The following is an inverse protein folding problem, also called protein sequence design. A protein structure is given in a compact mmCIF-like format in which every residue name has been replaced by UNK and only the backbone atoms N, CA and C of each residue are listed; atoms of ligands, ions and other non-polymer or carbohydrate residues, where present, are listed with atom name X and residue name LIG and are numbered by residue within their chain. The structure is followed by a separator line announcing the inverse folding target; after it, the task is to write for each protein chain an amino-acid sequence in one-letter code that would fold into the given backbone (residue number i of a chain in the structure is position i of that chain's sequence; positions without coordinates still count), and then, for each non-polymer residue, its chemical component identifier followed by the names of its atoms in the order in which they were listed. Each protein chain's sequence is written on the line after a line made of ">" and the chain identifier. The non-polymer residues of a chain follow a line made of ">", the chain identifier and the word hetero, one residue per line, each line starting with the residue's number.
data_IF_884130689880
#
_entry.id   IF_884130689880
#
_cell.length_a   1.000
_cell.length_b   1.000
_cell.length_c   1.000
_cell.angle_alpha   90.00
_cell.angle_beta   90.00
_cell.angle_gamma   90.00
#
_symmetry.space_group_name_H-M   'P 1'
#
loop_
_entity.id
_entity.type
_entity.pdbx_description
1 polymer ?
#
# COMPACT_ATOMS: atom_id res chain seq x y z
N UNK A 1 -17.99 -17.75 -13.13
CA UNK A 1 -16.55 -17.49 -11.63
C UNK A 1 -15.25 -17.36 -12.58
N UNK A 2 -15.10 -16.29 -12.85
CA UNK A 2 -13.82 -16.27 -13.58
C UNK A 2 -12.52 -16.98 -12.79
N UNK A 3 -11.85 -17.41 -13.68
CA UNK A 3 -10.33 -18.11 -13.44
C UNK A 3 -9.58 -17.25 -13.53
N UNK A 4 -9.29 -17.31 -12.18
CA UNK A 4 -8.15 -15.67 -11.94
C UNK A 4 -6.91 -16.36 -12.71
N UNK A 5 -6.54 -14.86 -13.90
CA UNK A 5 -5.95 -15.36 -14.32
C UNK A 5 -4.58 -15.08 -14.08
N UNK A 6 -3.87 -16.15 -13.60
CA UNK A 6 -2.41 -16.22 -12.85
C UNK A 6 -1.42 -15.66 -14.14
N UNK A 7 -1.56 -15.39 -15.28
CA UNK A 7 -0.93 -14.97 -16.23
C UNK A 7 -1.13 -13.37 -16.31
N UNK A 8 -2.65 -12.76 -15.97
CA UNK A 8 -2.66 -11.37 -16.10
C UNK A 8 -1.50 -10.58 -15.15
N UNK A 9 -1.40 -9.48 -15.91
CA UNK A 9 -0.39 -7.86 -15.17
C UNK A 9 -0.45 -8.08 -14.00
N UNK A 10 -2.38 -7.89 -13.89
CA UNK A 10 -2.82 -7.60 -12.38
C UNK A 10 -2.34 -8.40 -11.49
N UNK A 11 -2.30 -9.94 -11.48
CA UNK A 11 -1.91 -10.87 -10.58
C UNK A 11 -0.40 -10.82 -10.82
N UNK A 12 0.34 -10.52 -11.59
CA UNK A 12 1.69 -10.43 -11.59
C UNK A 12 1.97 -9.11 -10.27
N UNK A 13 1.50 -7.95 -10.84
CA UNK A 13 1.55 -6.98 -9.88
C UNK A 13 1.56 -7.10 -8.29
N UNK A 14 0.23 -7.86 -8.58
CA UNK A 14 -0.47 -8.32 -7.16
C UNK A 14 0.38 -8.94 -6.08
N UNK A 15 1.54 -10.17 -6.98
CA UNK A 15 1.94 -10.94 -5.74
C UNK A 15 3.44 -10.09 -5.79
N UNK A 16 4.14 -9.34 -6.79
CA UNK A 16 5.33 -8.54 -6.25
C UNK A 16 4.91 -7.88 -5.74
N UNK A 17 3.99 -6.73 -4.95
CA UNK A 17 2.98 -6.46 -4.21
C UNK A 17 3.41 -7.13 -3.03
N UNK A 18 2.71 -8.08 -2.39
CA UNK A 18 2.82 -8.79 -1.50
C UNK A 18 3.90 -9.39 -1.27
N UNK A 19 4.85 -10.13 -2.23
CA UNK A 19 6.37 -10.17 -2.07
C UNK A 19 6.98 -9.02 -1.29
N UNK A 20 6.96 -7.95 -1.52
CA UNK A 20 7.80 -6.62 -0.78
C UNK A 20 7.58 -6.30 0.49
N UNK A 21 5.89 -6.20 0.56
CA UNK A 21 5.44 -6.16 2.31
C UNK A 21 6.15 -7.00 3.22
N UNK A 22 5.75 -8.31 2.32
CA UNK A 22 6.63 -9.40 3.18
C UNK A 22 7.83 -9.54 3.83
N UNK A 23 8.70 -8.80 2.50
CA UNK A 23 10.56 -8.75 2.34
C UNK A 23 10.46 -7.64 3.52
N UNK A 24 9.69 -6.84 3.89
CA UNK A 24 9.50 -5.65 4.43
C UNK A 24 9.30 -6.22 6.15
N UNK A 25 8.98 -7.25 6.22
CA UNK A 25 7.88 -7.41 7.40
C UNK A 25 9.28 -8.87 8.14
N UNK A 26 10.12 -9.09 7.01
CA UNK A 26 11.42 -10.00 7.84
C UNK A 26 10.99 -11.46 7.17
N UNK A 27 10.30 -11.58 5.90
CA UNK A 27 9.73 -12.77 5.57
C UNK A 27 9.10 -13.57 5.69
N UNK A 28 8.62 -14.34 5.17
CA UNK A 28 7.56 -15.33 5.36
C UNK A 28 7.16 -16.20 6.63
N UNK A 29 8.68 -16.69 6.69
CA UNK A 29 8.53 -17.86 8.00
C UNK A 29 8.61 -16.54 9.44
N UNK A 30 8.70 -15.77 9.27
CA UNK A 30 8.43 -14.65 10.27
C UNK A 30 7.13 -14.33 10.92
N UNK A 31 5.97 -14.68 9.73
CA UNK A 31 4.78 -14.18 10.05
C UNK A 31 3.67 -14.80 10.60
N UNK A 32 3.17 -14.34 11.08
CA UNK A 32 2.08 -15.37 11.91
C UNK A 32 0.65 -15.24 10.83
N UNK A 33 -0.03 -16.25 11.27
CA UNK A 33 -1.07 -16.77 10.01
C UNK A 33 -2.03 -15.33 9.93
N UNK A 34 -2.28 -14.27 10.88
CA UNK A 34 -2.63 -13.26 11.02
C UNK A 34 -2.53 -12.26 10.47
N UNK A 35 -0.91 -12.12 10.34
CA UNK A 35 -0.23 -10.90 9.69
C UNK A 35 -0.36 -11.46 7.87
N UNK A 36 -0.21 -12.67 7.65
CA UNK A 36 -0.63 -13.18 6.60
C UNK A 36 -1.89 -12.74 5.97
N UNK A 37 -2.61 -12.60 6.29
CA UNK A 37 -4.02 -12.11 6.55
C UNK A 37 -4.47 -10.92 6.20
N UNK A 38 -3.80 -9.98 7.21
CA UNK A 38 -3.44 -8.54 6.80
C UNK A 38 -2.36 -7.87 5.84
N UNK A 39 -1.51 -8.72 5.08
CA UNK A 39 -0.97 -8.33 4.00
C UNK A 39 -1.92 -8.50 2.96
N UNK A 40 -2.79 -9.97 2.59
CA UNK A 40 -3.37 -9.90 1.53
C UNK A 40 -4.48 -8.82 1.66
N UNK A 41 -4.92 -8.84 2.49
CA UNK A 41 -5.65 -7.30 2.88
C UNK A 41 -5.36 -6.05 2.24
N UNK A 42 -4.56 -5.68 2.63
CA UNK A 42 -3.67 -4.38 2.36
C UNK A 42 -3.41 -4.56 0.41
N UNK A 43 -2.72 -5.49 0.34
CA UNK A 43 -2.76 -5.75 -0.77
C UNK A 43 -4.27 -5.49 -1.94
N UNK A 44 -5.28 -5.98 -1.51
CA UNK A 44 -6.94 -5.90 -2.18
C UNK A 44 -6.85 -4.39 -2.00
N UNK A 45 -6.94 -4.24 -0.89
CA UNK A 45 -7.32 -2.51 -0.50
C UNK A 45 -6.47 -1.57 -1.47
N UNK A 46 -4.76 -1.76 -1.47
CA UNK A 46 -4.20 -1.03 -2.68
C UNK A 46 -4.53 -0.96 -3.93
N UNK A 47 -5.15 -2.35 -4.53
CA UNK A 47 -5.36 -2.46 -5.56
C UNK A 47 -7.31 -1.75 -5.65
N UNK A 48 -8.11 -1.78 -5.03
CA UNK A 48 -8.67 -1.01 -5.04
C UNK A 48 -9.06 0.75 -5.06
N UNK A 49 -8.16 0.77 -4.26
CA UNK A 49 -7.97 2.36 -3.77
C UNK A 49 -7.15 2.98 -5.85
N UNK A 50 -6.32 2.02 -6.59
CA UNK A 50 -5.43 2.33 -7.69
C UNK A 50 -6.99 2.41 -8.77
N UNK A 51 -7.80 1.47 -8.78
CA UNK A 51 -8.47 1.53 -9.26
C UNK A 51 -9.79 2.42 -9.14
N UNK A 52 -9.65 3.53 -8.37
CA UNK A 52 -10.25 4.59 -7.63
C UNK A 52 -9.60 5.93 -8.37
N UNK A 53 -8.06 5.83 -8.86
CA UNK A 53 -7.09 6.71 -8.73
C UNK A 53 -6.91 6.75 -10.46
N UNK A 54 -7.70 5.37 -11.22
CA UNK A 54 -7.60 5.04 -12.49
C UNK A 54 -8.48 5.60 -13.19
N UNK A 55 -9.88 5.52 -12.30
CA UNK A 55 -10.86 6.10 -12.72
C UNK A 55 -11.43 7.67 -12.74
N UNK A 56 -10.38 8.09 -11.70
CA UNK A 56 -10.55 9.81 -11.51
C UNK A 56 -9.22 10.54 -12.78
N UNK A 57 -8.01 9.60 -12.87
CA UNK A 57 -7.30 10.35 -13.49
C UNK A 57 -8.17 10.23 -15.35
N UNK A 58 -8.62 9.34 -15.72
CA UNK A 58 -9.62 9.14 -16.81
C UNK A 58 -10.93 9.76 -16.72
N UNK A 59 -10.91 10.61 -15.94
CA UNK A 59 -12.31 11.70 -15.80
C UNK A 59 -13.57 11.53 -15.66
N UNK A 60 -13.41 9.59 -15.19
CA UNK A 60 -14.52 9.16 -14.65
C UNK A 60 -14.79 9.68 -13.81
N UNK A 61 -16.34 9.43 -12.76
CA UNK A 61 -17.06 9.68 -11.29
C UNK A 61 -16.90 8.68 -10.82
N UNK A 62 -16.19 9.02 -9.77
CA UNK A 62 -16.04 7.95 -8.45
C UNK A 62 -16.97 8.29 -7.61
N UNK A 63 -17.68 7.14 -6.52
CA UNK A 63 -17.48 7.51 -5.11
C UNK A 63 -16.48 7.60 -4.34
N UNK A 64 -16.74 8.98 -3.93
CA UNK A 64 -15.80 9.22 -3.28
C UNK A 64 -16.09 9.02 -1.73
N UNK A 65 -16.90 8.19 -1.15
CA UNK A 65 -17.15 7.85 0.06
C UNK A 65 -16.52 6.08 0.37
N UNK A 66 -16.73 5.36 -0.71
CA UNK A 66 -16.16 3.87 -1.14
C UNK A 66 -14.36 4.80 -1.30
N UNK A 67 -14.39 5.47 -1.74
CA UNK A 67 -12.56 5.89 -1.96
C UNK A 67 -11.97 6.18 -1.15
N UNK A 68 -12.54 6.88 -0.08
CA UNK A 68 -12.34 7.35 0.89
C UNK A 68 -12.44 6.22 2.04
N UNK A 69 -13.20 5.50 2.21
CA UNK A 69 -13.31 4.53 3.11
C UNK A 69 -12.01 3.08 2.93
N UNK A 70 -12.02 2.96 1.37
CA UNK A 70 -10.84 2.26 1.38
C UNK A 70 -9.72 2.65 1.44
N UNK A 71 -8.97 3.80 1.74
CA UNK A 71 -8.12 4.55 2.13
C UNK A 71 -7.69 4.45 3.57
N UNK A 72 -8.74 4.74 4.08
CA UNK A 72 -9.15 5.00 5.51
C UNK A 72 -8.89 3.16 6.28
N UNK A 73 -9.30 2.51 5.65
CA UNK A 73 -8.86 0.77 5.94
C UNK A 73 -7.61 0.74 6.00
N UNK A 74 -6.84 0.79 4.64
CA UNK A 74 -5.61 0.53 4.05
C UNK A 74 -4.88 1.16 4.89
N UNK A 75 -4.71 2.24 5.56
CA UNK A 75 -3.81 2.58 6.46
C UNK A 75 -4.24 2.85 7.93
N UNK A 76 -5.43 1.77 8.40
CA UNK A 76 -5.21 0.91 9.91
C UNK A 76 -4.76 0.00 9.57
N UNK A 77 -4.96 -0.87 8.28
CA UNK A 77 -4.06 -2.08 8.12
C UNK A 77 -2.39 -2.03 8.19
N UNK A 78 -2.13 -0.71 7.57
CA UNK A 78 -0.88 -0.77 7.51
C UNK A 78 -0.21 -0.74 9.19
N UNK A 79 -0.84 0.22 9.54
CA UNK A 79 -0.80 0.38 11.39
C UNK A 79 -0.62 -0.57 12.36
N UNK A 80 -1.67 -1.49 11.91
CA UNK A 80 -1.74 -3.15 12.35
C UNK A 80 -0.39 -4.28 12.00
N UNK A 81 -0.10 -3.71 10.83
CA UNK A 81 0.96 -4.59 10.63
C UNK A 81 2.83 -4.46 10.92
N UNK A 82 2.62 -2.97 11.86
CA UNK A 82 3.51 -2.06 12.13
C UNK A 82 4.56 -2.09 11.05
N UNK A 83 4.67 -1.89 9.95
CA UNK A 83 4.98 -1.22 9.05
C UNK A 83 5.91 -0.13 9.25
N UNK A 84 7.60 -0.14 9.27
CA UNK A 84 8.18 0.93 9.70
C UNK A 84 7.75 1.88 8.19
N UNK A 85 7.54 2.77 9.38
CA UNK A 85 7.08 4.40 8.58
C UNK A 85 8.39 4.67 7.89
N UNK A 86 7.98 4.86 6.69
CA UNK A 86 8.94 5.61 5.83
C UNK A 86 9.75 7.19 6.45
N UNK A 87 10.16 7.17 7.79
CA UNK A 87 10.02 8.15 8.53
C UNK A 87 11.97 8.70 8.46
N UNK A 88 12.53 8.81 6.96
CA UNK A 88 13.51 9.96 7.03
C UNK A 88 12.67 11.04 7.82
N UNK A 89 13.46 11.23 8.73
CA UNK A 89 13.02 12.79 9.42
C UNK A 89 12.88 13.84 8.66
N UNK A 90 11.89 14.50 8.40
CA UNK A 90 12.17 15.43 7.40
C UNK A 90 13.10 16.66 7.98
N UNK A 91 13.81 17.26 7.00
CA UNK A 91 15.20 18.40 7.97
C UNK A 91 13.99 19.47 8.56
N UNK A 92 14.46 19.58 9.72
CA UNK A 92 13.99 20.74 10.46
C UNK A 92 14.21 21.87 9.65
N UNK A 93 13.49 23.53 9.84
CA UNK A 93 13.68 24.60 9.16
C UNK A 93 15.00 24.70 9.56
N UNK A 94 15.99 24.62 10.41
CA UNK A 94 17.13 25.05 10.98
C UNK A 94 18.40 24.06 10.41
N UNK A 95 17.69 22.88 10.15
CA UNK A 95 18.59 22.03 9.28
C UNK A 95 18.28 22.28 7.12
N UNK A 96 17.20 22.40 7.16
CA UNK A 96 16.99 23.12 5.62
C UNK A 96 17.83 24.45 5.44
N UNK A 97 18.09 25.47 6.20
CA UNK A 97 18.59 26.61 6.18
C UNK A 97 20.21 26.11 6.18
N UNK A 98 20.76 25.53 6.96
CA UNK A 98 22.44 25.45 7.23
C UNK A 98 23.06 24.25 5.85
N UNK A 99 21.60 23.78 5.14
CA UNK A 99 22.08 23.12 4.14
C UNK A 99 22.10 24.25 2.69
N UNK A 100 21.42 25.13 2.68
CA UNK A 100 21.44 26.72 1.81
C UNK A 100 22.09 27.36 1.57
N UNK A 101 23.11 27.24 3.15
CA UNK A 101 24.48 28.25 3.03
C UNK A 101 25.47 27.53 2.92
N UNK A 102 25.35 26.02 2.42
CA UNK A 102 27.20 25.60 2.24
C UNK A 102 27.05 25.62 0.71
#
# INVERSE_FOLDING_TARGET
>A
MDQIDRRSRTWRRRQARRAEIISRLGGEGGLTAHQRELVDLLVGLGQLVEQFQAKMAAGQEIDAERYLSAVKEQRRVIGELDLPKASAPLPNIRERLAAASA
#
